data_IF_265159508254
#
_entry.id   IF_265159508254
#
_cell.length_a   1.000
_cell.length_b   1.000
_cell.length_c   1.000
_cell.angle_alpha   90.00
_cell.angle_beta   90.00
_cell.angle_gamma   90.00
#
_symmetry.space_group_name_H-M   'P 1'
#
loop_
_entity.id
_entity.type
_entity.pdbx_description
1 polymer ?
#
# COMPACT_ATOMS: atom_id res chain seq x y z
N UNK A 1 -10.49 -14.47 -31.64
CA UNK A 1 -10.75 -15.83 -31.16
C UNK A 1 -10.56 -15.56 -30.31
N UNK A 2 -11.63 -16.92 -29.17
CA UNK A 2 -11.10 -16.79 -27.61
C UNK A 2 -10.82 -18.04 -27.60
N UNK A 3 -10.24 -18.26 -26.53
CA UNK A 3 -9.17 -19.89 -25.93
C UNK A 3 -10.52 -19.84 -24.65
N UNK A 4 -11.51 -20.91 -24.60
CA UNK A 4 -12.02 -21.46 -23.26
C UNK A 4 -10.92 -22.15 -22.41
N UNK A 5 -11.06 -21.54 -21.17
CA UNK A 5 -10.72 -21.66 -19.75
C UNK A 5 -11.87 -22.47 -19.08
N UNK A 6 -11.63 -22.51 -18.14
CA UNK A 6 -11.98 -22.63 -17.19
C UNK A 6 -12.27 -21.41 -16.09
N UNK A 7 -13.12 -21.29 -15.47
CA UNK A 7 -13.66 -19.64 -15.02
C UNK A 7 -12.27 -19.21 -14.10
N UNK A 8 -12.52 -20.56 -12.96
CA UNK A 8 -11.18 -20.76 -12.08
C UNK A 8 -9.62 -20.29 -12.10
N UNK A 9 -9.55 -21.14 -13.56
CA UNK A 9 -7.62 -20.95 -14.12
C UNK A 9 -7.91 -19.62 -14.73
N UNK A 10 -8.71 -19.15 -15.27
CA UNK A 10 -8.43 -17.89 -16.16
C UNK A 10 -8.41 -16.32 -14.54
N UNK A 11 -9.30 -16.97 -13.90
CA UNK A 11 -8.98 -16.09 -12.36
C UNK A 11 -7.73 -15.91 -11.86
N UNK A 12 -7.40 -17.15 -11.99
CA UNK A 12 -5.74 -17.51 -11.41
C UNK A 12 -4.82 -16.68 -12.12
N UNK A 13 -4.92 -16.72 -13.98
CA UNK A 13 -4.50 -16.35 -14.49
C UNK A 13 -4.20 -14.70 -14.67
N UNK A 14 -5.71 -13.98 -13.83
CA UNK A 14 -6.11 -12.86 -13.95
C UNK A 14 -5.02 -11.96 -13.12
N UNK A 15 -5.33 -12.63 -11.44
CA UNK A 15 -4.48 -12.26 -10.39
C UNK A 15 -3.07 -12.56 -10.29
N UNK A 16 -2.47 -13.37 -11.58
CA UNK A 16 -1.14 -13.68 -11.65
C UNK A 16 -0.50 -15.06 -10.99
N UNK A 17 -1.56 -15.19 -10.53
CA UNK A 17 -1.09 -16.40 -9.35
C UNK A 17 -0.46 -17.71 -10.15
N UNK A 18 -1.08 -18.04 -11.13
CA UNK A 18 -0.04 -18.64 -12.09
C UNK A 18 -0.29 -18.19 -13.32
N UNK A 19 1.11 -18.79 -14.58
CA UNK A 19 1.02 -18.17 -16.24
C UNK A 19 0.63 -19.35 -17.24
N UNK A 20 0.60 -20.21 -16.72
CA UNK A 20 0.10 -21.57 -17.22
C UNK A 20 -1.60 -21.60 -17.14
N UNK A 21 -1.67 -22.64 -18.64
CA UNK A 21 -3.21 -23.73 -18.19
C UNK A 21 -2.82 -24.28 -19.01
N UNK A 22 -3.85 -25.64 -18.45
CA UNK A 22 -3.72 -27.11 -19.20
C UNK A 22 -4.77 -27.40 -20.36
N UNK A 23 -4.18 -27.63 -21.43
CA UNK A 23 -5.19 -27.85 -22.88
C UNK A 23 -4.76 -28.88 -23.37
N UNK A 24 -5.73 -29.74 -23.83
CA UNK A 24 -5.67 -31.02 -25.23
C UNK A 24 -5.39 -30.75 -26.30
N UNK A 25 -5.10 -29.55 -26.56
CA UNK A 25 -4.53 -29.59 -28.28
C UNK A 25 -3.22 -28.85 -28.44
N UNK A 26 -1.94 -28.46 -28.84
CA UNK A 26 -0.59 -27.71 -29.21
C UNK A 26 -1.13 -26.39 -29.75
N UNK A 27 -0.59 -25.80 -29.09
CA UNK A 27 -1.01 -24.26 -29.37
C UNK A 27 0.65 -23.79 -30.27
N UNK A 28 0.41 -22.74 -31.31
CA UNK A 28 1.44 -22.61 -31.54
C UNK A 28 1.81 -21.19 -30.47
N UNK A 29 2.92 -21.21 -30.53
CA UNK A 29 3.80 -19.83 -30.12
C UNK A 29 3.27 -18.72 -30.41
N UNK A 30 3.39 -17.32 -29.70
CA UNK A 30 2.97 -16.74 -30.68
C UNK A 30 1.28 -15.87 -31.03
N UNK A 31 0.71 -16.82 -30.89
CA UNK A 31 -1.16 -16.93 -31.51
C UNK A 31 -1.13 -15.96 -29.83
N UNK A 32 -2.47 -15.73 -30.37
CA UNK A 32 -3.34 -14.53 -29.46
C UNK A 32 -4.91 -15.05 -29.22
N UNK A 33 -5.18 -14.71 -27.99
CA UNK A 33 -6.84 -15.04 -27.90
C UNK A 33 -6.97 -14.18 -26.64
N UNK A 34 -8.11 -13.87 -27.13
CA UNK A 34 -9.62 -13.38 -25.70
C UNK A 34 -9.25 -14.88 -24.99
N UNK A 35 -9.65 -14.61 -23.62
CA UNK A 35 -9.94 -15.46 -22.69
C UNK A 35 -11.22 -15.91 -22.26
N UNK A 36 -12.01 -17.01 -22.99
CA UNK A 36 -13.30 -17.00 -22.71
C UNK A 36 -13.41 -18.25 -21.26
N UNK A 37 -14.53 -17.69 -20.42
CA UNK A 37 -14.77 -18.06 -18.88
C UNK A 37 -15.64 -19.44 -19.22
N UNK A 38 -15.26 -20.86 -19.00
CA UNK A 38 -16.77 -21.82 -18.72
C UNK A 38 -16.83 -22.06 -17.69
N UNK A 39 -17.79 -22.76 -17.23
CA UNK A 39 -18.39 -22.94 -16.35
C UNK A 39 -17.15 -24.29 -15.93
N UNK A 40 -16.91 -24.40 -15.08
CA UNK A 40 -15.83 -26.06 -14.84
C UNK A 40 -16.23 -26.86 -14.46
N UNK A 41 -17.32 -27.79 -15.48
CA UNK A 41 -18.30 -28.99 -15.71
C UNK A 41 -17.73 -29.97 -16.90
N UNK A 42 -16.44 -29.97 -17.58
CA UNK A 42 -15.86 -30.70 -17.59
C UNK A 42 -15.84 -32.11 -16.76
N UNK A 43 -17.21 -32.65 -16.49
CA UNK A 43 -17.06 -33.61 -15.42
C UNK A 43 -15.96 -34.74 -15.68
N UNK A 44 -15.01 -34.33 -14.68
CA UNK A 44 -13.71 -34.87 -14.13
C UNK A 44 -13.49 -35.53 -12.33
N UNK A 45 -13.81 -34.22 -12.08
CA UNK A 45 -14.00 -34.31 -9.94
C UNK A 45 -14.54 -32.84 -9.62
N UNK A 46 -14.93 -33.50 -8.19
CA UNK A 46 -14.83 -32.60 -7.03
C UNK A 46 -14.22 -31.62 -7.24
N UNK A 47 -14.54 -29.78 -7.08
CA UNK A 47 -13.49 -28.67 -7.14
C UNK A 47 -12.55 -29.01 -5.75
N UNK A 48 -12.65 -29.51 -4.79
CA UNK A 48 -12.11 -29.87 -3.66
C UNK A 48 -11.55 -31.17 -3.92
N UNK A 49 -11.11 -31.81 -5.31
CA UNK A 49 -10.60 -32.79 -5.84
C UNK A 49 -9.69 -32.28 -7.25
N UNK A 50 -10.18 -31.08 -7.61
CA UNK A 50 -9.44 -30.53 -8.78
C UNK A 50 -8.38 -29.40 -8.67
N UNK A 51 -9.07 -28.64 -7.39
CA UNK A 51 -8.01 -27.34 -7.07
C UNK A 51 -7.27 -27.82 -5.85
N UNK A 52 -6.13 -27.69 -5.08
CA UNK A 52 -5.55 -27.46 -4.39
C UNK A 52 -6.10 -26.40 -3.37
N UNK A 53 -6.45 -27.18 -1.67
CA UNK A 53 -6.98 -26.76 -1.01
C UNK A 53 -6.99 -24.92 -0.87
N UNK A 54 -5.53 -24.37 -0.92
CA UNK A 54 -5.46 -22.97 -0.95
C UNK A 54 -5.98 -22.31 -2.17
N UNK A 55 -6.66 -22.97 -3.33
CA UNK A 55 -7.48 -22.73 -4.11
C UNK A 55 -8.59 -22.57 -4.37
N UNK A 56 -9.24 -23.90 -3.85
CA UNK A 56 -10.48 -23.95 -3.15
C UNK A 56 -11.48 -22.67 -3.27
N UNK A 57 -11.37 -21.49 -2.21
CA UNK A 57 -12.31 -20.75 -2.03
C UNK A 57 -12.43 -19.84 -3.09
N UNK A 58 -11.40 -19.54 -4.09
CA UNK A 58 -11.61 -18.95 -5.36
C UNK A 58 -12.40 -19.54 -6.61
N UNK A 59 -11.99 -20.98 -6.48
CA UNK A 59 -12.70 -21.24 -7.34
C UNK A 59 -13.96 -21.52 -6.97
N UNK A 60 -14.81 -21.71 -6.13
CA UNK A 60 -16.11 -21.31 -5.69
C UNK A 60 -16.51 -20.14 -5.97
N UNK A 61 -16.26 -19.01 -5.61
CA UNK A 61 -16.39 -17.75 -6.00
C UNK A 61 -16.64 -17.06 -7.16
N UNK A 62 -15.76 -17.81 -7.85
CA UNK A 62 -15.54 -17.87 -9.32
C UNK A 62 -16.79 -18.42 -10.31
N UNK A 63 -17.12 -19.46 -9.84
CA UNK A 63 -18.18 -19.97 -10.77
C UNK A 63 -19.55 -19.78 -10.24
N UNK A 64 -19.84 -18.91 -9.53
CA UNK A 64 -20.90 -18.85 -8.78
C UNK A 64 -21.21 -17.61 -10.19
N UNK A 65 -20.91 -16.59 -10.50
CA UNK A 65 -21.41 -15.69 -11.42
C UNK A 65 -21.66 -16.39 -12.93
N UNK A 66 -21.22 -17.51 -13.02
CA UNK A 66 -21.73 -18.44 -14.50
C UNK A 66 -22.89 -18.49 -14.64
N UNK A 67 -24.14 -18.80 -13.49
CA UNK A 67 -25.03 -19.16 -13.56
C UNK A 67 -26.39 -17.77 -14.40
N UNK A 68 -25.24 -16.87 -14.73
CA UNK A 68 -25.76 -15.50 -15.65
C UNK A 68 -26.12 -15.80 -17.09
N UNK A 69 -26.55 -15.29 -17.86
CA UNK A 69 -26.85 -15.69 -19.49
C UNK A 69 -26.17 -15.05 -20.18
N UNK A 70 -25.14 -13.68 -19.25
CA UNK A 70 -23.57 -13.15 -19.97
C UNK A 70 -22.76 -13.54 -19.43
N UNK A 71 -21.53 -13.61 -19.85
CA UNK A 71 -20.24 -13.73 -20.37
C UNK A 71 -19.66 -12.54 -20.46
N UNK A 72 -18.84 -12.56 -19.21
CA UNK A 72 -18.02 -11.28 -19.45
C UNK A 72 -16.76 -11.49 -19.42
N UNK A 73 -15.78 -11.21 -20.77
CA UNK A 73 -14.45 -11.38 -21.28
C UNK A 73 -13.59 -10.09 -20.82
N UNK A 74 -12.66 -9.74 -19.72
CA UNK A 74 -12.03 -9.08 -19.28
C UNK A 74 -10.16 -9.18 -19.59
N UNK A 75 -10.01 -10.56 -20.21
CA UNK A 75 -8.75 -10.35 -20.38
C UNK A 75 -8.32 -11.19 -22.03
N UNK A 76 -6.94 -11.01 -22.51
CA UNK A 76 -6.83 -11.88 -23.66
C UNK A 76 -5.38 -12.49 -22.99
N UNK A 77 -4.56 -13.07 -23.95
CA UNK A 77 -3.67 -13.58 -23.56
C UNK A 77 -2.75 -13.88 -25.16
N UNK A 78 -1.49 -14.27 -25.35
CA UNK A 78 -0.33 -14.47 -25.74
C UNK A 78 0.14 -16.18 -25.56
N UNK A 79 0.04 -16.87 -26.55
CA UNK A 79 0.99 -18.06 -25.38
C UNK A 79 2.28 -18.02 -26.22
N UNK A 80 3.23 -18.00 -25.59
CA UNK A 80 4.81 -17.99 -24.98
C UNK A 80 5.18 -19.43 -25.47
N UNK A 81 4.86 -19.84 -24.65
CA UNK A 81 5.32 -21.48 -25.00
C UNK A 81 4.09 -22.53 -24.68
N UNK A 82 4.28 -23.99 -25.55
CA UNK A 82 3.23 -24.81 -25.02
C UNK A 82 3.67 -26.33 -25.24
N UNK A 83 4.25 -26.58 -24.34
CA UNK A 83 4.92 -27.67 -23.82
C UNK A 83 3.71 -29.12 -23.55
N UNK A 84 4.06 -30.40 -24.22
CA UNK A 84 3.50 -31.62 -24.08
C UNK A 84 4.05 -32.11 -22.07
N UNK A 85 2.92 -32.39 -21.53
CA UNK A 85 3.20 -33.17 -20.26
C UNK A 85 4.21 -34.47 -20.27
N UNK A 86 4.94 -34.62 -19.51
CA UNK A 86 5.05 -35.76 -19.38
C UNK A 86 5.55 -36.55 -17.65
N UNK A 87 5.66 -37.31 -17.67
CA UNK A 87 5.51 -38.23 -16.27
C UNK A 87 6.00 -37.53 -15.09
N UNK A 88 7.44 -37.17 -15.26
CA UNK A 88 8.36 -36.59 -14.19
C UNK A 88 7.12 -34.89 -13.72
N UNK A 89 6.78 -34.44 -14.74
CA UNK A 89 6.21 -32.94 -14.60
C UNK A 89 4.85 -33.19 -13.97
N UNK A 90 4.02 -34.52 -14.38
CA UNK A 90 3.09 -34.99 -13.44
C UNK A 90 2.84 -35.33 -12.07
N UNK A 91 4.27 -35.18 -11.65
CA UNK A 91 4.64 -35.51 -10.35
C UNK A 91 5.31 -34.15 -9.33
N UNK A 92 4.96 -33.37 -10.17
CA UNK A 92 6.23 -32.15 -9.28
C UNK A 92 5.01 -31.04 -9.36
N UNK A 93 4.17 -31.05 -10.74
CA UNK A 93 3.24 -29.45 -11.27
C UNK A 93 2.01 -29.11 -9.83
N UNK A 94 1.48 -31.13 -9.12
CA UNK A 94 0.84 -30.52 -8.17
C UNK A 94 1.26 -29.70 -7.03
N UNK A 95 2.60 -29.83 -6.85
CA UNK A 95 3.18 -28.51 -5.84
C UNK A 95 3.29 -27.53 -5.79
N UNK A 96 3.20 -27.05 -7.25
CA UNK A 96 3.74 -25.82 -7.73
C UNK A 96 2.62 -25.59 -8.20
N UNK A 97 1.39 -25.34 -8.54
CA UNK A 97 0.35 -24.87 -9.15
C UNK A 97 -0.92 -24.94 -8.53
N UNK A 98 -1.82 -24.79 -9.72
CA UNK A 98 -3.36 -24.49 -8.87
C UNK A 98 -3.79 -26.03 -8.78
N UNK A 99 -3.29 -26.89 -9.51
CA UNK A 99 -4.43 -28.25 -9.61
C UNK A 99 -3.63 -29.32 -8.89
N UNK A 100 -4.62 -30.16 -8.77
CA UNK A 100 -4.35 -31.52 -7.34
C UNK A 100 -3.32 -31.94 -8.48
N UNK A 101 -2.93 -33.75 -8.39
CA UNK A 101 -2.30 -34.86 -8.92
C UNK A 101 -3.60 -35.47 -9.55
N UNK A 102 -4.85 -35.89 -8.74
CA UNK A 102 -5.66 -36.11 -9.12
C UNK A 102 -6.47 -35.36 -10.47
N UNK A 103 -6.69 -33.82 -10.67
CA UNK A 103 -6.88 -33.32 -11.68
C UNK A 103 -5.93 -33.48 -12.99
N UNK A 104 -4.64 -33.92 -12.93
CA UNK A 104 -3.92 -33.88 -13.86
C UNK A 104 -4.18 -34.91 -14.18
N UNK A 105 -4.10 -36.25 -13.61
CA UNK A 105 -4.65 -37.44 -14.17
C UNK A 105 -5.96 -37.54 -14.64
N UNK A 106 -6.58 -37.49 -14.16
CA UNK A 106 -8.24 -37.19 -14.95
C UNK A 106 -7.90 -36.07 -16.40
N UNK A 107 -7.20 -35.41 -16.21
CA UNK A 107 -7.07 -34.92 -17.81
C UNK A 107 -6.29 -35.83 -18.64
N UNK A 108 -5.31 -36.12 -18.17
CA UNK A 108 -5.02 -37.26 -18.80
C UNK A 108 -5.30 -38.45 -19.30
N UNK A 109 -6.14 -38.71 -18.66
CA UNK A 109 -6.84 -40.16 -19.02
C UNK A 109 -8.62 -39.70 -19.80
N UNK A 110 -8.99 -38.58 -19.83
CA UNK A 110 -9.81 -37.99 -20.81
C UNK A 110 -9.24 -37.94 -22.04
N UNK A 111 -8.09 -36.90 -22.31
CA UNK A 111 -7.55 -36.39 -23.37
C UNK A 111 -6.68 -37.17 -24.05
N UNK A 112 -6.17 -37.54 -22.93
CA UNK A 112 -4.60 -38.97 -23.76
C UNK A 112 -3.10 -38.10 -24.04
N UNK A 113 -3.62 -36.96 -24.61
CA UNK A 113 -2.18 -36.05 -24.19
C UNK A 113 -2.72 -34.81 -23.71
N UNK A 114 -1.86 -34.05 -22.57
CA UNK A 114 -2.14 -32.72 -22.41
C UNK A 114 -1.01 -32.00 -22.48
N UNK A 115 -1.02 -30.70 -22.78
CA UNK A 115 0.12 -29.41 -23.09
C UNK A 115 -0.43 -28.56 -22.12
N UNK A 116 0.63 -27.84 -21.36
CA UNK A 116 0.57 -26.80 -20.54
C UNK A 116 1.02 -25.86 -21.36
N UNK A 117 0.31 -24.67 -21.74
CA UNK A 117 0.38 -23.54 -22.37
C UNK A 117 0.71 -22.53 -21.66
N UNK A 118 1.97 -21.78 -21.55
CA UNK A 118 2.52 -20.53 -21.20
C UNK A 118 1.71 -19.42 -21.68
N UNK A 119 0.97 -18.29 -20.73
CA UNK A 119 -0.17 -17.61 -21.49
C UNK A 119 0.76 -16.30 -20.67
N UNK A 120 1.22 -15.48 -21.67
CA UNK A 120 1.20 -13.92 -21.37
C UNK A 120 0.38 -12.81 -21.53
N UNK A 121 -0.34 -12.87 -20.20
CA UNK A 121 -2.53 -12.90 -19.86
C UNK A 121 -1.88 -10.66 -19.80
N UNK A 122 -2.94 -10.45 -20.23
CA UNK A 122 -3.37 -8.72 -20.08
C UNK A 122 -4.94 -8.54 -20.12
N UNK A 123 -4.78 -7.31 -19.19
CA UNK A 123 -6.53 -7.04 -19.55
C UNK A 123 -6.94 -5.96 -19.91
N UNK A 124 -8.42 -6.27 -20.59
CA UNK A 124 -8.59 -5.87 -21.73
C UNK A 124 -9.21 -4.45 -20.99
N UNK A 125 -8.96 -3.36 -21.07
CA UNK A 125 -9.91 -1.58 -20.55
C UNK A 125 -11.28 -1.93 -20.25
N UNK A 126 -12.52 -2.60 -21.68
CA UNK A 126 -13.75 -2.58 -22.16
C UNK A 126 -13.51 -3.96 -21.40
N UNK A 127 -14.47 -4.14 -20.86
CA UNK A 127 -14.97 -6.03 -20.64
C UNK A 127 -16.18 -6.20 -21.67
N UNK A 128 -15.66 -7.13 -22.34
CA UNK A 128 -16.61 -7.29 -23.61
C UNK A 128 -17.84 -8.69 -23.11
N UNK A 129 -19.03 -8.25 -23.55
CA UNK A 129 -19.82 -9.18 -22.92
C UNK A 129 -20.78 -9.78 -23.88
N UNK A 130 -21.03 -11.14 -24.24
CA UNK A 130 -21.36 -12.34 -25.23
C UNK A 130 -22.73 -13.11 -24.26
N UNK A 131 -23.70 -13.81 -24.90
CA UNK A 131 -24.63 -14.20 -23.88
C UNK A 131 -24.95 -15.48 -24.72
N UNK A 132 -23.56 -16.47 -25.24
CA UNK A 132 -23.71 -17.84 -25.06
C UNK A 132 -22.74 -18.46 -24.79
N UNK A 133 -23.17 -19.68 -23.67
CA UNK A 133 -22.11 -19.97 -23.00
C UNK A 133 -21.54 -21.36 -24.42
N UNK A 134 -20.39 -21.41 -25.06
CA UNK A 134 -20.01 -22.49 -25.83
C UNK A 134 -19.08 -23.52 -25.06
N UNK A 135 -19.39 -24.99 -25.30
CA UNK A 135 -18.54 -26.09 -25.00
C UNK A 135 -17.43 -26.67 -25.78
N UNK A 136 -17.08 -25.44 -26.93
CA UNK A 136 -15.69 -25.40 -28.01
C UNK A 136 -14.94 -25.34 -27.07
N UNK A 137 -13.60 -25.71 -27.46
CA UNK A 137 -11.81 -25.31 -26.93
C UNK A 137 -11.59 -23.89 -27.58
N UNK A 138 -12.44 -23.73 -28.25
CA UNK A 138 -12.30 -21.89 -28.84
C UNK A 138 -13.74 -21.70 -29.49
N UNK A 139 -13.87 -20.38 -29.46
CA UNK A 139 -15.48 -19.39 -29.84
C UNK A 139 -15.06 -18.46 -30.81
N UNK A 140 -15.89 -18.18 -31.71
CA UNK A 140 -15.40 -17.28 -32.62
C UNK A 140 -16.72 -15.91 -32.43
N UNK A 141 -15.69 -14.92 -32.06
CA UNK A 141 -16.16 -13.79 -31.18
C UNK A 141 -16.71 -12.94 -32.37
N UNK A 142 -17.52 -13.13 -33.49
CA UNK A 142 -17.52 -12.37 -34.76
C UNK A 142 -17.43 -11.00 -34.94
N UNK A 143 -16.42 -10.69 -33.86
CA UNK A 143 -15.80 -9.26 -34.07
C UNK A 143 -14.08 -9.47 -33.80
N UNK A 144 -13.46 -8.77 -34.61
CA UNK A 144 -12.08 -8.33 -34.28
C UNK A 144 -11.90 -7.29 -33.14
N UNK A 145 -11.34 -7.71 -32.44
CA UNK A 145 -10.98 -7.18 -30.82
C UNK A 145 -9.41 -6.49 -30.71
N UNK A 146 -9.60 -5.00 -30.60
CA UNK A 146 -8.41 -4.39 -30.75
C UNK A 146 -7.47 -4.62 -29.53
N UNK A 147 -6.38 -5.02 -28.68
CA UNK A 147 -5.93 -5.52 -27.89
C UNK A 147 -4.48 -4.71 -27.90
N UNK A 148 -4.60 -4.30 -26.55
CA UNK A 148 -3.15 -3.42 -26.06
C UNK A 148 -2.22 -4.64 -25.10
N UNK A 149 -0.62 -4.18 -25.58
CA UNK A 149 0.06 -4.99 -24.64
C UNK A 149 0.25 -3.62 -23.55
N UNK A 150 -0.18 -2.70 -23.59
CA UNK A 150 -0.10 -1.78 -22.06
C UNK A 150 -0.27 -2.11 -20.76
N UNK A 151 -1.20 -3.34 -20.51
CA UNK A 151 -1.77 -3.13 -19.26
C UNK A 151 -1.60 -4.57 -18.53
N UNK A 152 -0.26 -5.57 -18.97
CA UNK A 152 0.31 -6.99 -18.77
C UNK A 152 -0.39 -6.86 -16.69
N UNK A 153 -0.58 -8.09 -17.09
CA UNK A 153 -1.18 -8.78 -15.17
C UNK A 153 0.11 -9.08 -14.81
N UNK A 154 1.32 -9.57 -15.88
CA UNK A 154 2.28 -9.40 -14.18
C UNK A 154 3.36 -8.42 -15.36
N UNK A 155 4.55 -8.10 -14.48
CA UNK A 155 5.76 -7.40 -15.16
C UNK A 155 6.44 -8.19 -16.23
N UNK A 156 6.94 -8.12 -17.21
CA UNK A 156 7.85 -9.19 -18.20
C UNK A 156 9.24 -9.57 -17.38
N UNK A 157 9.87 -8.80 -16.04
CA UNK A 157 10.38 -10.02 -15.14
C UNK A 157 9.71 -10.58 -14.48
N UNK A 158 8.52 -10.58 -13.96
CA UNK A 158 7.84 -11.34 -13.40
C UNK A 158 7.50 -12.74 -13.76
N UNK A 159 6.76 -12.40 -15.01
CA UNK A 159 6.57 -12.97 -16.37
C UNK A 159 7.51 -14.29 -16.59
N UNK A 160 8.82 -13.84 -16.84
CA UNK A 160 10.17 -14.61 -17.11
C UNK A 160 10.56 -15.61 -16.15
N UNK A 161 10.64 -14.76 -15.27
CA UNK A 161 10.83 -15.62 -13.61
C UNK A 161 9.74 -16.44 -13.35
N UNK A 162 8.59 -16.50 -12.97
CA UNK A 162 7.56 -17.85 -13.23
C UNK A 162 7.78 -18.58 -14.16
N UNK A 163 7.66 -17.60 -15.71
CA UNK A 163 7.71 -18.98 -16.81
C UNK A 163 9.01 -19.90 -16.69
N UNK A 164 10.15 -19.18 -16.22
CA UNK A 164 11.17 -20.40 -15.90
C UNK A 164 11.34 -21.22 -14.74
N UNK A 165 10.84 -20.57 -13.62
CA UNK A 165 10.84 -21.87 -12.31
C UNK A 165 10.02 -22.71 -12.67
N UNK A 166 8.42 -22.55 -13.76
CA UNK A 166 7.69 -23.63 -13.95
C UNK A 166 7.97 -24.10 -14.64
N UNK A 167 9.29 -24.28 -15.98
CA UNK A 167 10.39 -24.73 -16.85
C UNK A 167 10.75 -25.95 -15.76
N UNK A 168 11.41 -25.45 -15.04
CA UNK A 168 12.50 -25.90 -14.17
C UNK A 168 11.82 -27.21 -13.16
N UNK A 169 9.90 -26.86 -13.42
CA UNK A 169 9.56 -27.27 -11.93
C UNK A 169 10.24 -26.90 -10.78
N UNK A 170 10.55 -25.41 -10.55
CA UNK A 170 10.93 -24.88 -9.03
C UNK A 170 9.58 -24.33 -8.64
N UNK A 171 9.81 -24.72 -7.24
CA UNK A 171 9.08 -24.03 -6.45
C UNK A 171 8.58 -22.16 -6.22
N UNK A 172 7.95 -21.72 -6.37
CA UNK A 172 7.73 -20.50 -6.21
C UNK A 172 8.70 -19.68 -5.24
N UNK A 173 8.85 -18.64 -5.56
CA UNK A 173 9.62 -17.84 -4.71
C UNK A 173 9.22 -17.31 -3.23
N UNK A 174 7.70 -17.55 -3.15
CA UNK A 174 7.40 -17.50 -1.89
C UNK A 174 6.11 -18.12 -1.44
N UNK A 175 6.27 -19.07 -1.90
CA UNK A 175 5.10 -20.07 -1.35
C UNK A 175 4.57 -19.95 -0.37
N UNK A 176 5.28 -19.38 0.81
CA UNK A 176 4.34 -19.38 1.79
C UNK A 176 3.23 -18.30 2.20
N UNK A 177 4.26 -17.27 1.32
CA UNK A 177 3.17 -15.83 1.04
C UNK A 177 1.55 -16.46 0.25
N UNK A 178 1.65 -17.21 -0.63
CA UNK A 178 0.60 -17.53 -1.56
C UNK A 178 -0.05 -18.82 -0.49
N UNK A 179 0.26 -19.58 -0.01
CA UNK A 179 -0.49 -19.97 1.14
C UNK A 179 -0.98 -19.03 2.45
N UNK A 180 -0.54 -17.84 2.81
CA UNK A 180 -1.12 -17.36 3.92
C UNK A 180 -2.21 -16.36 3.31
N UNK A 181 -1.78 -16.00 1.64
CA UNK A 181 -2.88 -15.66 0.77
C UNK A 181 -4.22 -15.80 0.75
N UNK A 182 -4.04 -17.40 0.33
CA UNK A 182 -4.88 -18.15 0.28
C UNK A 182 -6.26 -18.20 1.12
N UNK A 183 -5.12 -19.10 2.84
CA UNK A 183 -5.84 -18.67 4.09
C UNK A 183 -6.93 -17.69 4.61
N UNK A 184 -6.04 -16.55 4.38
CA UNK A 184 -6.72 -15.45 4.98
C UNK A 184 -7.90 -14.91 3.84
N UNK A 185 -7.49 -14.73 2.27
CA UNK A 185 -8.89 -14.04 1.66
C UNK A 185 -10.40 -14.25 2.24
N UNK A 186 -11.15 -15.92 2.49
CA UNK A 186 -12.00 -15.80 2.87
C UNK A 186 -12.29 -14.56 3.90
N UNK A 187 -11.48 -14.18 5.16
CA UNK A 187 -11.50 -13.52 6.28
C UNK A 187 -11.35 -12.01 5.65
N UNK A 188 -10.96 -11.69 4.54
CA UNK A 188 -10.63 -10.29 3.82
C UNK A 188 -11.98 -10.06 3.74
N UNK A 189 -12.85 -10.80 3.56
CA UNK A 189 -14.33 -10.51 2.72
C UNK A 189 -14.90 -10.10 3.65
N UNK A 190 -14.84 -10.02 5.24
CA UNK A 190 -15.53 -9.65 6.41
C UNK A 190 -14.91 -8.84 7.22
N UNK A 191 -13.89 -9.14 6.93
CA UNK A 191 -12.92 -7.72 8.13
C UNK A 191 -11.77 -6.84 7.65
N UNK A 192 -12.01 -5.55 7.54
CA UNK A 192 -11.70 -4.90 7.05
C UNK A 192 -9.95 -5.39 7.49
N UNK A 193 -9.41 -5.20 8.42
CA UNK A 193 -8.14 -5.18 8.79
C UNK A 193 -7.60 -6.15 8.44
N UNK A 194 -7.85 -7.22 8.23
CA UNK A 194 -6.71 -8.47 7.25
C UNK A 194 -7.29 -8.15 6.17
N UNK A 195 -8.03 -7.23 5.06
CA UNK A 195 -8.09 -6.57 3.57
C UNK A 195 -7.11 -6.09 3.32
N UNK A 196 -6.24 -5.22 4.26
CA UNK A 196 -5.18 -4.14 4.03
C UNK A 196 -4.13 -5.31 3.84
N UNK A 197 -4.13 -6.63 4.94
CA UNK A 197 -2.87 -7.41 4.60
C UNK A 197 -3.10 -7.98 3.90
N UNK A 198 -3.99 -8.59 2.92
CA UNK A 198 -4.61 -9.06 1.58
C UNK A 198 -4.23 -8.66 0.54
N UNK A 199 -3.84 -7.44 0.69
CA UNK A 199 -3.70 -6.34 -0.45
C UNK A 199 -2.03 -6.12 -0.19
N UNK A 200 -1.55 -6.10 0.94
CA UNK A 200 0.02 -6.08 0.90
C UNK A 200 0.57 -7.43 0.50
N UNK A 201 0.08 -8.24 0.84
CA UNK A 201 0.71 -9.66 0.02
C UNK A 201 0.78 -10.10 -1.29
N UNK A 202 -0.47 -9.53 -1.69
CA UNK A 202 -0.48 -9.50 -3.35
C UNK A 202 0.08 -8.23 -3.84
N UNK A 203 0.65 -7.48 -3.57
CA UNK A 203 1.20 -6.46 -3.96
C UNK A 203 2.94 -6.53 -3.75
N UNK A 204 3.22 -7.65 -2.98
CA UNK A 204 4.77 -8.47 -2.88
C UNK A 204 5.06 -9.49 -3.65
N UNK A 205 3.42 -10.28 -3.65
CA UNK A 205 3.38 -11.17 -4.19
C UNK A 205 3.43 -10.96 -6.17
N UNK A 206 3.10 -9.82 -6.55
CA UNK A 206 3.26 -8.79 -7.99
C UNK A 206 1.86 -9.52 -8.15
N UNK A 207 1.12 -9.92 -7.41
CA UNK A 207 -0.51 -9.85 -7.75
C UNK A 207 -1.70 -9.22 -8.06
N UNK A 208 -2.08 -8.86 -8.77
CA UNK A 208 -2.98 -8.03 -9.13
C UNK A 208 -2.98 -6.89 -10.66
N UNK A 209 -3.78 -7.03 -11.29
CA UNK A 209 -3.46 -5.73 -11.87
C UNK A 209 -4.12 -4.29 -11.08
N UNK A 210 -3.66 -3.28 -11.22
CA UNK A 210 -3.88 -1.92 -10.78
C UNK A 210 -5.48 -1.05 -10.35
N UNK A 211 -6.04 -2.25 -9.60
CA UNK A 211 -7.32 -1.55 -8.95
C UNK A 211 -6.84 -1.35 -7.26
N UNK A 212 -6.12 0.30 -7.09
CA UNK A 212 -6.21 0.84 -6.24
C UNK A 212 -7.31 1.11 -5.83
N UNK A 213 -7.95 0.43 -5.43
CA UNK A 213 -9.68 0.55 -4.60
C UNK A 213 -9.09 1.36 -3.52
N UNK A 214 -8.94 2.81 -3.71
CA UNK A 214 -9.11 3.67 -2.78
C UNK A 214 -9.63 3.59 -1.69
N UNK A 215 -9.65 2.40 -0.68
CA UNK A 215 -10.44 2.46 0.59
C UNK A 215 -10.77 3.99 0.54
N UNK A 216 -12.68 4.13 0.64
CA UNK A 216 -12.55 5.30 1.55
C UNK A 216 -11.82 5.84 2.20
N UNK A 217 -11.53 7.36 2.10
CA UNK A 217 -10.83 8.05 2.78
C UNK A 217 -11.25 8.07 3.85
N UNK A 218 -10.75 6.86 5.01
CA UNK A 218 -10.83 7.23 6.30
C UNK A 218 -10.31 8.51 7.21
N UNK A 219 -9.85 8.95 6.70
CA UNK A 219 -9.36 11.04 6.61
C UNK A 219 -9.81 11.74 6.17
N UNK A 220 -10.62 12.13 5.79
CA UNK A 220 -11.78 13.34 5.61
C UNK A 220 -11.67 14.40 6.89
N UNK A 221 -11.74 13.80 8.17
CA UNK A 221 -11.84 14.36 9.21
C UNK A 221 -10.62 15.63 9.45
N UNK A 222 -9.75 15.43 8.80
CA UNK A 222 -8.03 16.15 8.48
C UNK A 222 -8.34 17.35 7.78
N UNK A 223 -9.58 17.35 7.27
CA UNK A 223 -9.39 18.40 6.14
C UNK A 223 -10.85 19.48 6.78
N UNK A 224 -11.14 19.01 8.64
CA UNK A 224 -11.62 19.74 9.42
C UNK A 224 -10.78 20.29 10.45
N UNK A 225 -9.64 20.13 10.52
CA UNK A 225 -8.75 20.65 11.36
C UNK A 225 -8.62 21.93 11.33
N UNK A 226 -8.62 22.46 10.30
CA UNK A 226 -7.87 24.49 10.02
C UNK A 226 -9.46 24.65 9.92
N UNK A 227 -10.60 24.56 9.53
CA UNK A 227 -11.85 24.83 9.25
C UNK A 227 -12.53 24.74 11.16
N UNK A 228 -12.22 24.10 11.95
CA UNK A 228 -12.64 24.08 13.35
C UNK A 228 -11.55 25.42 14.09
N UNK A 229 -10.30 25.55 13.67
CA UNK A 229 -9.75 26.35 14.24
C UNK A 229 -10.00 28.04 13.76
N UNK A 230 -9.68 28.68 12.05
CA UNK A 230 -10.07 29.36 11.85
C UNK A 230 -11.47 30.09 11.67
N UNK A 231 -12.35 29.75 12.67
CA UNK A 231 -13.52 30.04 12.24
C UNK A 231 -14.08 31.26 12.72
N UNK A 232 -14.71 32.10 11.84
CA UNK A 232 -15.69 33.51 12.13
C UNK A 232 -17.08 33.19 12.84
N UNK A 233 -17.30 34.41 13.76
CA UNK A 233 -18.68 34.47 14.17
C UNK A 233 -19.82 34.61 12.76
N UNK A 234 -19.49 34.77 11.85
CA UNK A 234 -20.45 34.53 10.72
C UNK A 234 -20.81 33.97 9.81
N UNK A 235 -19.51 32.78 10.46
CA UNK A 235 -20.12 31.32 9.69
C UNK A 235 -20.41 30.45 10.68
N UNK A 236 -21.30 30.89 11.84
CA UNK A 236 -21.50 30.05 13.07
C UNK A 236 -22.91 30.13 13.28
N UNK A 237 -23.59 28.88 12.25
CA UNK A 237 -24.94 28.46 12.39
C UNK A 237 -25.56 28.10 13.38
N UNK A 238 -25.57 28.74 14.62
CA UNK A 238 -26.15 28.44 15.92
C UNK A 238 -25.41 27.41 17.03
N UNK A 239 -24.14 27.94 16.28
CA UNK A 239 -22.96 27.18 17.40
C UNK A 239 -22.79 28.12 18.56
N UNK A 240 -22.70 27.59 19.86
CA UNK A 240 -21.72 28.54 21.07
C UNK A 240 -20.33 28.45 21.01
N UNK A 241 -19.55 29.69 21.59
CA UNK A 241 -18.22 29.96 21.55
C UNK A 241 -17.78 28.52 22.42
N UNK A 242 -18.46 28.18 23.06
CA UNK A 242 -18.08 27.30 24.35
C UNK A 242 -18.02 25.74 23.79
N UNK A 243 -19.36 25.56 22.78
CA UNK A 243 -19.09 24.20 21.96
C UNK A 243 -18.25 23.88 20.80
N UNK A 244 -18.30 24.98 20.32
CA UNK A 244 -17.01 25.19 18.86
C UNK A 244 -15.42 25.38 19.39
N UNK A 245 -15.33 25.76 20.79
CA UNK A 245 -14.22 25.70 21.46
C UNK A 245 -13.61 24.15 21.76
N UNK A 246 -14.76 23.50 22.11
CA UNK A 246 -14.59 22.11 22.55
C UNK A 246 -14.74 21.29 21.19
N UNK A 247 -15.27 21.79 20.62
CA UNK A 247 -15.19 20.66 19.20
C UNK A 247 -13.52 20.87 18.35
N UNK A 248 -12.56 22.39 18.36
CA UNK A 248 -11.44 22.27 18.44
C UNK A 248 -10.51 21.53 18.92
N UNK A 249 -10.76 21.69 20.27
CA UNK A 249 -9.84 20.96 21.47
C UNK A 249 -9.74 19.26 20.79
N UNK A 250 -10.77 18.46 20.42
CA UNK A 250 -11.08 17.50 20.36
C UNK A 250 -10.32 16.77 18.96
N UNK A 251 -10.87 18.07 18.03
CA UNK A 251 -10.16 17.40 16.99
C UNK A 251 -8.10 17.35 17.05
N UNK A 252 -8.16 19.03 17.58
CA UNK A 252 -6.35 19.03 18.06
C UNK A 252 -6.07 17.42 18.80
N UNK A 253 -6.75 17.12 19.83
CA UNK A 253 -6.46 15.85 20.48
C UNK A 253 -6.15 14.66 19.62
N UNK A 254 -7.01 14.58 18.58
CA UNK A 254 -7.12 12.84 17.47
C UNK A 254 -6.06 13.53 16.71
N UNK A 255 -5.77 14.66 16.45
CA UNK A 255 -4.52 15.18 15.31
C UNK A 255 -3.20 15.04 16.35
N UNK A 256 -3.19 14.87 17.51
CA UNK A 256 -1.88 14.71 18.50
C UNK A 256 -1.54 13.32 18.43
N UNK A 257 -2.97 12.43 18.72
CA UNK A 257 -3.10 11.05 19.17
C UNK A 257 -2.33 10.12 17.09
N UNK A 258 -3.10 11.16 16.26
CA UNK A 258 -2.72 10.21 14.91
C UNK A 258 -0.84 10.30 14.41
N UNK A 259 -0.37 11.85 15.14
CA UNK A 259 0.61 12.07 14.95
C UNK A 259 1.54 10.73 15.66
N UNK A 260 0.99 10.51 17.07
CA UNK A 260 1.72 9.29 17.26
C UNK A 260 2.24 9.82 19.29
N UNK A 261 1.54 10.69 19.65
CA UNK A 261 1.77 11.47 21.21
C UNK A 261 0.40 10.40 21.80
N UNK A 262 0.91 10.20 23.18
CA UNK A 262 -0.02 9.66 24.31
C UNK A 262 -0.47 10.63 25.07
N UNK A 263 -1.92 11.10 24.33
CA UNK A 263 -2.97 11.97 24.76
C UNK A 263 -3.38 11.49 26.58
N UNK A 264 -2.83 12.44 27.33
CA UNK A 264 -3.70 12.24 29.24
C UNK A 264 -4.95 13.07 29.11
N UNK A 265 -5.71 12.18 29.38
CA UNK A 265 -7.28 12.01 29.63
C UNK A 265 -7.37 12.36 31.14
N UNK A 266 -6.52 11.92 31.85
CA UNK A 266 -7.31 12.25 33.72
C UNK A 266 -6.71 14.09 33.87
N UNK A 267 -5.64 14.83 33.17
CA UNK A 267 -5.64 15.81 33.08
C UNK A 267 -6.59 16.97 32.01
N UNK A 268 -7.71 16.01 31.16
CA UNK A 268 -8.59 16.71 30.90
C UNK A 268 -9.61 18.01 30.80
N UNK A 269 -9.43 18.85 30.09
CA UNK A 269 -10.21 19.87 30.22
C UNK A 269 -12.13 19.76 30.66
N UNK A 270 -12.57 20.55 31.98
CA UNK A 270 -13.61 21.14 32.13
C UNK A 270 -13.55 22.56 32.31
N UNK A 271 -14.11 23.23 33.52
CA UNK A 271 -13.83 24.68 34.09
C UNK A 271 -12.58 24.12 35.06
N UNK A 272 -11.32 24.68 34.56
CA UNK A 272 -10.27 24.61 35.37
C UNK A 272 -8.82 23.43 35.22
N UNK A 273 -8.94 22.92 33.67
CA UNK A 273 -8.11 21.74 33.79
C UNK A 273 -7.78 22.09 32.34
N UNK A 274 -6.42 21.08 32.20
CA UNK A 274 -5.54 22.05 30.73
C UNK A 274 -6.26 21.52 29.73
N UNK A 275 -6.10 21.92 28.69
CA UNK A 275 -7.03 21.86 27.56
C UNK A 275 -6.20 20.40 26.47
N UNK A 276 -4.73 20.40 26.65
CA UNK A 276 -4.19 18.87 26.15
C UNK A 276 -3.07 18.63 26.87
N UNK A 277 -2.88 17.62 27.69
CA UNK A 277 -1.05 17.09 27.83
C UNK A 277 -1.48 15.91 27.21
N UNK A 278 0.28 15.41 26.57
CA UNK A 278 0.54 14.10 26.05
C UNK A 278 2.07 14.43 27.23
N UNK A 279 1.78 12.64 27.19
CA UNK A 279 2.92 12.25 28.11
C UNK A 279 3.97 11.70 27.87
N UNK A 280 3.81 11.33 26.06
CA UNK A 280 4.86 10.85 25.75
C UNK A 280 4.53 10.72 23.84
N UNK A 281 5.84 10.77 22.81
CA UNK A 281 7.36 10.14 23.09
C UNK A 281 7.97 11.54 24.27
N UNK A 282 7.50 12.86 24.32
CA UNK A 282 7.78 13.99 25.25
C UNK A 282 6.74 14.62 26.02
N UNK A 283 6.76 14.93 27.04
CA UNK A 283 5.51 15.85 27.92
C UNK A 283 5.30 16.89 27.05
N UNK A 284 4.18 16.77 26.33
CA UNK A 284 3.84 18.36 25.80
C UNK A 284 2.51 18.95 26.53
N UNK A 285 2.47 19.64 26.34
CA UNK A 285 1.24 21.03 26.92
C UNK A 285 0.54 21.47 26.06
N UNK A 286 -0.43 21.62 25.66
CA UNK A 286 -0.66 22.85 24.82
C UNK A 286 -2.48 23.39 24.97
N UNK A 287 -2.30 24.43 25.06
CA UNK A 287 -3.84 25.45 24.78
C UNK A 287 -4.65 25.54 23.35
N UNK A 288 -5.12 25.38 23.13
CA UNK A 288 -6.38 25.89 21.99
C UNK A 288 -6.87 27.07 22.54
N UNK A 289 -7.11 27.66 21.03
CA UNK A 289 -7.77 28.48 20.74
C UNK A 289 -8.33 28.09 19.20
N UNK A 290 -9.89 28.52 19.30
CA UNK A 290 -10.46 29.02 18.04
C UNK A 290 -11.08 30.54 17.70
N UNK A 291 -11.29 30.66 16.50
CA UNK A 291 -11.73 31.85 16.22
C UNK A 291 -11.25 32.66 15.14
N UNK A 292 -11.33 34.35 15.31
CA UNK A 292 -10.08 35.04 14.10
C UNK A 292 -8.72 35.57 14.50
N UNK A 293 -8.41 35.33 16.20
CA UNK A 293 -7.50 35.77 16.58
C UNK A 293 -7.19 34.95 18.23
N UNK A 294 -5.86 35.03 18.14
CA UNK A 294 -5.21 34.28 19.36
C UNK A 294 -4.64 35.55 20.30
N UNK A 295 -5.60 35.53 21.71
CA UNK A 295 -5.12 36.75 22.50
C UNK A 295 -3.48 36.28 23.46
N UNK A 296 -3.28 36.94 23.93
CA UNK A 296 -2.44 36.57 25.46
C UNK A 296 -3.42 36.01 26.10
N UNK A 297 -4.47 36.04 26.89
CA UNK A 297 -5.21 35.38 27.90
C UNK A 297 -4.76 33.92 27.63
N UNK A 298 -4.71 33.17 26.41
CA UNK A 298 -4.19 31.98 25.81
C UNK A 298 -2.69 31.65 26.60
N UNK A 299 -2.01 32.46 26.72
CA UNK A 299 -0.46 32.26 27.10
C UNK A 299 -0.80 31.99 29.15
N UNK A 300 -2.03 33.34 29.13
CA UNK A 300 -1.92 33.06 30.55
C UNK A 300 -2.79 31.39 30.88
N UNK A 301 -3.58 31.59 30.63
CA UNK A 301 -3.77 30.04 30.75
C UNK A 301 -3.36 28.76 30.72
N UNK A 302 -2.27 28.89 29.71
CA UNK A 302 -1.95 27.66 29.28
C UNK A 302 -0.51 28.02 30.77
N UNK A 303 0.02 29.13 30.99
CA UNK A 303 0.95 29.30 32.66
C UNK A 303 -0.15 28.53 33.57
N UNK A 304 -0.88 29.84 33.99
CA UNK A 304 -1.45 28.90 35.11
C UNK A 304 -2.53 27.61 35.41
N UNK A 305 -2.34 27.25 34.38
CA UNK A 305 -3.27 25.69 34.27
C UNK A 305 -2.38 24.96 34.19
N UNK A 306 -1.18 24.98 33.76
CA UNK A 306 -0.04 24.06 33.58
C UNK A 306 0.91 24.04 34.72
N UNK A 307 1.21 25.29 35.37
CA UNK A 307 1.25 25.27 36.69
C UNK A 307 0.74 24.66 37.86
N UNK A 308 -0.61 24.59 38.36
CA UNK A 308 -1.46 24.54 39.30
C UNK A 308 -1.82 23.24 39.07
N UNK A 309 -1.51 22.06 37.40
CA UNK A 309 -2.14 21.13 37.56
C UNK A 309 -0.80 19.25 37.05
N UNK A 310 0.20 20.50 36.68
CA UNK A 310 1.27 19.58 36.12
C UNK A 310 2.33 20.02 36.90
N UNK A 311 2.76 20.72 37.85
CA UNK A 311 3.54 21.19 38.82
C UNK A 311 5.19 20.80 37.84
N UNK A 312 5.87 19.86 38.21
CA UNK A 312 7.36 20.03 37.50
C UNK A 312 7.26 19.20 36.72
N UNK A 313 6.01 18.74 36.01
CA UNK A 313 6.05 18.29 34.61
C UNK A 313 5.89 19.34 33.89
N UNK A 314 5.23 20.23 33.89
CA UNK A 314 5.14 21.70 33.29
C UNK A 314 6.35 22.26 33.11
N UNK A 315 7.68 22.24 33.73
CA UNK A 315 8.83 23.00 33.53
C UNK A 315 9.38 22.17 32.12
N UNK A 316 9.44 20.71 32.26
CA UNK A 316 9.85 19.78 31.65
C UNK A 316 8.86 19.53 30.17
N UNK A 317 8.09 19.94 29.78
CA UNK A 317 6.72 19.83 28.82
C UNK A 317 7.15 21.27 27.71
N UNK A 318 7.36 20.89 26.69
CA UNK A 318 7.36 21.49 25.58
C UNK A 318 5.62 22.33 25.31
N UNK A 319 5.77 23.62 25.42
CA UNK A 319 4.48 24.47 25.52
C UNK A 319 4.28 24.67 24.07
N UNK A 320 2.92 24.71 23.93
CA UNK A 320 2.55 24.99 22.51
C UNK A 320 1.08 25.63 22.77
N UNK A 321 0.85 26.36 22.03
CA UNK A 321 -0.16 27.50 21.31
C UNK A 321 -0.45 27.12 19.75
N UNK A 322 -2.37 26.20 19.88
CA UNK A 322 -3.01 25.78 18.67
C UNK A 322 -3.60 26.83 18.39
N UNK A 323 -3.74 28.01 17.66
CA UNK A 323 -4.39 29.10 17.35
C UNK A 323 -4.69 29.46 16.50
N UNK A 324 -5.49 30.41 15.56
CA UNK A 324 -6.22 31.04 14.74
C UNK A 324 -5.51 32.74 14.49
N UNK A 325 -5.07 32.57 13.11
CA UNK A 325 -4.80 34.24 12.59
C UNK A 325 -3.50 34.85 13.52
N UNK A 326 -3.11 35.91 13.32
CA UNK A 326 -2.35 36.76 14.00
C UNK A 326 -2.27 36.48 15.06
N UNK A 327 -1.42 36.24 15.87
CA UNK A 327 -1.31 35.78 17.71
C UNK A 327 -1.02 37.86 17.73
N UNK A 328 -1.69 37.95 18.91
CA UNK A 328 -1.39 39.59 19.43
C UNK A 328 0.21 39.52 19.45
N UNK A 329 0.50 41.22 19.85
CA UNK A 329 2.11 41.46 19.88
C UNK A 329 2.11 41.04 21.62
N UNK A 330 1.52 41.28 22.72
CA UNK A 330 1.36 40.55 23.99
C UNK A 330 1.76 38.87 23.97
N UNK A 331 1.27 38.34 23.20
CA UNK A 331 0.96 36.92 23.23
C UNK A 331 2.15 36.73 22.74
N UNK A 332 2.89 37.12 21.44
CA UNK A 332 4.48 37.11 21.00
C UNK A 332 4.89 36.98 21.82
N UNK A 333 5.45 38.23 22.60
CA UNK A 333 6.10 38.40 24.02
C UNK A 333 6.07 37.36 24.98
N UNK A 334 4.96 36.82 24.98
CA UNK A 334 4.79 35.76 26.11
C UNK A 334 5.72 34.49 25.95
N UNK A 335 5.12 34.02 24.74
CA UNK A 335 5.35 33.17 23.81
C UNK A 335 7.01 32.77 23.92
N UNK A 336 7.70 34.05 23.67
CA UNK A 336 9.13 34.02 23.52
C UNK A 336 10.00 34.25 24.91
N UNK A 337 9.07 34.51 25.71
CA UNK A 337 9.59 34.99 27.25
C UNK A 337 9.44 33.25 27.98
N UNK A 338 8.41 32.82 27.85
CA UNK A 338 8.09 31.73 28.82
C UNK A 338 8.69 30.60 27.83
N UNK A 339 8.56 30.60 26.89
CA UNK A 339 8.91 29.25 25.83
C UNK A 339 8.18 28.44 25.21
N UNK A 340 6.94 29.25 24.63
CA UNK A 340 6.17 28.50 24.05
C UNK A 340 5.97 28.46 22.84
N UNK A 341 5.77 27.48 21.99
CA UNK A 341 5.22 27.55 20.37
C UNK A 341 3.95 28.02 20.40
N UNK A 342 3.61 29.03 19.40
CA UNK A 342 2.66 29.43 18.54
C UNK A 342 2.68 28.39 17.36
N UNK A 343 1.63 27.50 17.12
CA UNK A 343 1.32 27.59 15.39
C UNK A 343 -0.18 27.80 15.14
N UNK A 344 -0.10 27.59 13.69
CA UNK A 344 -1.83 27.91 13.02
C UNK A 344 -2.28 26.34 13.22
N UNK A 345 -3.90 26.65 13.15
CA UNK A 345 -4.45 25.31 12.88
C UNK A 345 -4.09 24.18 11.55
N UNK A 346 -3.59 25.27 10.23
CA UNK A 346 -2.97 25.15 9.29
C UNK A 346 -1.84 24.04 8.87
N UNK A 347 -0.97 24.51 9.81
CA UNK A 347 0.60 23.95 10.64
C UNK A 347 -0.05 22.38 11.11
N UNK A 348 -0.65 22.37 11.85
CA UNK A 348 -1.47 21.48 12.58
C UNK A 348 -1.85 20.50 11.50
N UNK A 349 -2.93 20.74 10.36
CA UNK A 349 -3.71 20.21 9.41
C UNK A 349 -2.07 19.65 8.35
N UNK A 350 -1.32 20.13 8.06
CA UNK A 350 -0.18 19.69 7.27
C UNK A 350 0.83 19.16 7.69
N UNK A 351 0.92 18.96 8.67
CA UNK A 351 1.68 17.57 9.86
C UNK A 351 0.54 16.39 10.24
N UNK A 352 -0.68 16.24 9.69
CA UNK A 352 -1.86 15.86 10.15
C UNK A 352 -1.63 14.72 8.85
N UNK A 353 -1.69 15.68 7.86
CA UNK A 353 -1.42 14.89 6.48
C UNK A 353 -0.61 14.44 6.10
N UNK A 354 0.50 14.80 6.20
CA UNK A 354 1.95 13.86 6.20
C UNK A 354 1.79 13.17 6.90
N UNK A 355 1.73 12.83 8.28
CA UNK A 355 1.76 11.57 8.20
C UNK A 355 0.88 10.31 8.13
N UNK A 356 -0.71 11.29 8.07
CA UNK A 356 -1.81 10.07 7.05
C UNK A 356 -1.27 9.67 5.50
N UNK A 357 -0.54 10.38 5.02
CA UNK A 357 0.08 10.14 3.44
C UNK A 357 0.86 8.83 3.59
N UNK A 358 1.97 8.78 4.61
CA UNK A 358 2.81 8.46 4.69
C UNK A 358 3.05 7.90 6.65
N UNK A 359 2.78 7.09 6.88
CA UNK A 359 2.51 6.64 8.20
C UNK A 359 3.63 6.40 8.75
N UNK A 360 3.92 7.03 9.68
CA UNK A 360 5.13 6.77 10.80
C UNK A 360 6.44 7.57 10.42
N UNK A 361 6.24 8.40 9.15
CA UNK A 361 6.72 8.97 8.43
C UNK A 361 7.35 10.76 9.43
N UNK A 362 6.45 11.04 11.09
CA UNK A 362 6.81 11.95 11.20
C UNK A 362 7.71 11.93 12.67
N UNK A 363 8.84 12.00 12.85
CA UNK A 363 9.43 12.29 13.65
C UNK A 363 9.16 12.94 14.94
N UNK A 364 8.63 12.76 16.00
CA UNK A 364 8.09 13.75 17.09
C UNK A 364 9.70 14.26 17.41
N UNK A 365 10.65 13.83 18.35
CA UNK A 365 11.40 13.65 18.68
C UNK A 365 12.09 15.39 18.00
N UNK A 366 12.76 14.71 16.89
CA UNK A 366 12.58 15.66 15.87
C UNK A 366 11.63 17.12 15.55
N UNK A 367 10.44 16.74 15.70
CA UNK A 367 9.49 17.86 15.21
C UNK A 367 10.29 18.66 16.75
N UNK A 368 9.87 18.20 17.70
CA UNK A 368 10.38 18.82 18.91
C UNK A 368 11.07 20.01 18.76
N UNK A 369 12.39 19.84 18.24
CA UNK A 369 13.40 21.15 18.06
C UNK A 369 12.90 22.28 17.20
N UNK A 370 11.51 21.89 16.17
CA UNK A 370 11.32 22.55 15.66
C UNK A 370 10.09 23.64 16.13
N UNK A 371 9.74 23.03 17.42
CA UNK A 371 8.10 23.85 18.01
C UNK A 371 9.10 25.17 18.93
N UNK A 372 9.92 25.87 18.24
CA UNK A 372 10.60 27.05 19.09
C UNK A 372 9.80 28.18 19.16
N UNK A 373 10.23 28.73 20.70
CA UNK A 373 9.65 30.09 21.20
C UNK A 373 8.69 31.05 20.32
N UNK A 374 7.74 31.06 20.77
CA UNK A 374 7.11 32.22 19.39
C UNK A 374 6.49 31.77 18.44
N UNK A 375 6.56 32.67 17.12
CA UNK A 375 5.63 31.81 16.22
C UNK A 375 6.85 30.54 15.29
N UNK A 376 6.06 29.61 15.55
CA UNK A 376 6.68 28.00 14.73
C UNK A 376 6.16 27.70 13.44
N UNK A 377 4.98 28.14 12.92
CA UNK A 377 4.65 27.70 11.48
C UNK A 377 6.09 27.93 10.76
N UNK A 378 6.91 28.90 10.68
CA UNK A 378 7.98 28.42 9.59
C UNK A 378 8.88 27.70 9.93
N UNK A 379 9.32 27.33 11.06
CA UNK A 379 10.08 26.51 11.81
C UNK A 379 9.69 24.89 11.44
N UNK A 380 8.56 24.86 11.61
CA UNK A 380 7.44 23.10 11.16
C UNK A 380 7.25 23.09 9.89
N UNK A 381 7.00 24.34 8.85
CA UNK A 381 7.37 24.25 7.99
C UNK A 381 8.24 23.35 7.10
N UNK A 382 9.56 24.24 7.63
CA UNK A 382 11.12 23.68 7.26
C UNK A 382 10.84 21.99 7.48
N UNK A 383 10.58 21.52 8.27
CA UNK A 383 10.51 20.42 9.23
C UNK A 383 9.37 19.16 7.68
N UNK A 384 8.06 19.89 7.88
CA UNK A 384 7.73 19.56 6.81
C UNK A 384 8.44 19.03 5.50
N UNK A 385 8.57 20.23 5.00
CA UNK A 385 9.57 19.95 3.83
C UNK A 385 10.82 19.04 3.71
N UNK A 386 11.43 18.95 4.88
CA UNK A 386 12.51 18.48 5.27
C UNK A 386 12.26 16.79 4.83
N UNK A 387 11.22 16.77 5.45
CA UNK A 387 10.21 14.86 5.53
C UNK A 387 10.33 14.80 4.16
N UNK A 388 9.14 15.52 3.33
CA UNK A 388 9.41 15.08 2.02
C UNK A 388 9.96 15.29 1.14
N UNK A 389 11.11 16.06 1.41
CA UNK A 389 12.44 15.52 0.67
C UNK A 389 13.19 14.13 1.11
N UNK A 390 13.31 13.67 2.18
CA UNK A 390 13.87 12.78 2.61
C UNK A 390 12.85 11.18 1.69
N UNK A 391 11.62 11.58 1.90
CA UNK A 391 10.66 10.32 1.31
C UNK A 391 10.57 10.66 -0.27
N UNK A 392 10.83 11.80 -0.99
CA UNK A 392 11.22 11.94 -2.35
C UNK A 392 12.80 11.12 -2.67
N UNK A 393 13.59 11.25 -1.83
CA UNK A 393 14.88 10.67 -1.77
C UNK A 393 14.65 9.18 -2.17
N UNK A 394 14.00 7.91 -0.89
CA UNK A 394 13.61 7.00 -0.78
C UNK A 394 13.17 6.95 -1.98
N UNK A 395 12.03 7.13 -2.44
CA UNK A 395 11.30 6.33 -3.31
C UNK A 395 12.40 6.43 -4.83
N UNK A 396 13.03 7.29 -4.82
CA UNK A 396 13.78 8.10 -5.95
C UNK A 396 15.09 6.61 -5.85
N UNK A 397 15.42 6.40 -4.91
CA UNK A 397 16.40 5.53 -4.20
C UNK A 397 15.56 3.83 -5.34
N UNK A 398 14.49 3.42 -4.22
CA UNK A 398 14.00 2.64 -4.70
C UNK A 398 13.90 1.86 -6.65
N UNK A 399 13.61 3.27 -6.81
CA UNK A 399 13.02 3.49 -8.93
C UNK A 399 14.19 3.11 -9.53
N UNK A 400 15.63 3.79 -8.47
CA UNK A 400 16.95 3.59 -9.17
C UNK A 400 17.23 1.72 -9.23
N UNK A 401 16.98 1.18 -8.03
CA UNK A 401 17.08 -0.39 -8.11
C UNK A 401 16.36 -0.75 -8.99
N UNK A 402 15.16 -0.70 -8.79
CA UNK A 402 13.98 -1.34 -10.01
C UNK A 402 14.35 -1.70 -11.32
N UNK A 403 14.68 -0.15 -11.58
CA UNK A 403 15.17 0.04 -12.92
C UNK A 403 16.40 -0.78 -13.20
N UNK A 404 17.61 -0.69 -12.56
CA UNK A 404 18.90 -1.13 -12.59
C UNK A 404 18.80 -2.50 -12.83
N UNK A 405 18.02 -3.03 -11.79
CA UNK A 405 17.68 -4.60 -12.05
C UNK A 405 17.02 -5.03 -13.32
N UNK A 406 16.02 -4.42 -13.61
CA UNK A 406 14.95 -4.77 -14.68
C UNK A 406 15.94 -4.57 -16.28
N UNK A 407 16.88 -3.54 -16.15
CA UNK A 407 17.74 -3.43 -17.40
C UNK A 407 19.03 -4.01 -17.15
N UNK A 408 19.56 -4.50 -16.39
CA UNK A 408 20.77 -5.64 -16.24
C UNK A 408 20.33 -7.56 -16.57
N UNK A 409 18.90 -7.31 -15.86
CA UNK A 409 18.61 -9.15 -16.01
C UNK A 409 19.44 -8.86 -14.01
N UNK A 410 19.72 -8.78 -13.66
CA UNK A 410 20.03 -8.91 -12.22
C UNK A 410 19.14 -8.99 -10.99
N UNK A 411 19.02 -10.26 -10.53
CA UNK A 411 18.29 -10.73 -9.31
C UNK A 411 18.31 -9.29 -8.28
N UNK A 412 19.45 -8.93 -7.85
CA UNK A 412 19.65 -8.11 -6.68
C UNK A 412 20.72 -7.28 -7.36
N UNK A 413 21.29 -5.78 -6.70
CA UNK A 413 22.43 -5.00 -6.52
C UNK A 413 23.03 -5.27 -5.50
N UNK A 414 24.64 -4.61 -5.87
CA UNK A 414 25.46 -4.09 -4.74
C UNK A 414 25.30 -2.64 -4.35
N UNK A 415 25.93 -2.03 -3.24
CA UNK A 415 25.66 -0.90 -2.89
C UNK A 415 26.09 -0.10 -3.68
N UNK A 416 27.35 -0.51 -4.03
CA UNK A 416 28.36 0.53 -4.66
C UNK A 416 27.64 0.46 -6.32
N UNK A 417 27.33 -0.37 -6.30
CA UNK A 417 26.50 -0.52 -8.21
C UNK A 417 25.52 0.37 -8.19
N UNK A 418 24.64 0.38 -7.26
CA UNK A 418 23.12 1.66 -6.89
C UNK A 418 23.46 2.83 -6.72
N UNK A 419 24.87 3.14 -6.01
CA UNK A 419 25.22 4.47 -6.02
C UNK A 419 25.58 4.86 -7.25
N UNK A 420 26.37 4.30 -7.57
CA UNK A 420 26.65 5.13 -9.29
C UNK A 420 25.41 5.42 -10.27
N UNK A 421 24.64 3.86 -9.96
CA UNK A 421 23.21 4.59 -10.63
C UNK A 421 22.52 5.53 -10.51
N UNK A 422 22.53 5.67 -9.07
CA UNK A 422 21.89 6.94 -8.18
C UNK A 422 22.61 8.44 -8.97
N UNK A 423 23.59 8.36 -8.63
CA UNK A 423 24.40 9.81 -9.25
C UNK A 423 24.15 10.17 -10.31
N UNK A 424 23.99 9.45 -11.16
CA UNK A 424 23.85 9.50 -12.60
C UNK A 424 22.43 10.25 -12.81
N UNK A 425 21.56 9.81 -12.08
CA UNK A 425 20.32 10.20 -12.18
C UNK A 425 19.68 10.99 -11.36
N UNK A 426 20.20 11.96 -9.88
CA UNK A 426 19.91 12.64 -9.36
C UNK A 426 20.81 13.37 -8.39
N UNK A 427 20.56 14.92 -8.40
CA UNK A 427 21.41 15.88 -8.31
C UNK A 427 21.68 16.32 -6.53
N UNK A 428 21.44 15.39 -6.20
CA UNK A 428 21.38 15.50 -4.17
C UNK A 428 22.40 14.60 -4.51
N UNK A 429 23.50 14.80 -3.60
CA UNK A 429 24.83 13.60 -3.07
C UNK A 429 24.11 13.08 -1.92
N UNK A 430 23.83 11.80 -1.79
CA UNK A 430 23.90 10.52 -1.12
C UNK A 430 25.49 10.01 -1.21
N UNK A 431 26.07 10.15 -0.25
CA UNK A 431 27.41 9.22 -0.27
C UNK A 431 27.21 7.68 0.11
N UNK A 432 28.10 6.91 0.25
CA UNK A 432 27.90 5.64 0.20
C UNK A 432 27.43 4.72 1.41
N UNK A 433 27.73 5.52 2.37
CA UNK A 433 27.70 5.00 3.97
C UNK A 433 25.85 5.40 4.42
N UNK A 434 25.30 6.44 3.78
CA UNK A 434 24.17 6.98 3.83
C UNK A 434 23.12 6.34 2.87
N UNK A 435 23.81 5.88 1.97
CA UNK A 435 23.25 5.29 0.52
C UNK A 435 22.69 3.64 1.48
N UNK A 436 24.13 3.14 1.95
CA UNK A 436 23.50 2.01 2.75
C UNK A 436 22.50 1.82 3.93
N UNK A 437 22.68 2.62 4.44
CA UNK A 437 22.06 3.34 5.93
C UNK A 437 19.94 3.36 5.52
N UNK A 438 20.25 4.05 4.36
CA UNK A 438 18.99 3.99 3.43
C UNK A 438 18.56 2.74 3.37
N UNK A 439 19.36 1.81 2.19
CA UNK A 439 18.76 0.88 1.82
C UNK A 439 18.41 -0.39 2.86
N UNK A 440 19.24 -0.05 4.09
CA UNK A 440 18.83 -1.28 5.00
C UNK A 440 17.42 -0.71 5.54
N UNK A 441 17.49 0.55 6.06
CA UNK A 441 15.91 1.06 6.09
C UNK A 441 14.72 0.83 5.28
N UNK A 442 15.02 1.02 4.21
CA UNK A 442 14.38 0.54 3.48
C UNK A 442 13.16 -0.78 3.43
N UNK A 443 14.75 -1.58 3.62
CA UNK A 443 14.88 -3.29 3.79
C UNK A 443 13.75 -3.53 4.59
N UNK A 444 14.50 -2.85 5.78
CA UNK A 444 13.64 -3.37 7.18
C UNK A 444 11.92 -4.09 7.30
N UNK A 445 12.05 -5.28 7.86
CA UNK A 445 10.26 -5.34 8.27
C UNK A 445 9.22 -4.03 8.57
N UNK A 446 9.46 -3.11 8.60
CA UNK A 446 8.78 -1.85 9.05
C UNK A 446 8.34 -1.48 7.84
N UNK A 447 9.21 -1.30 7.17
CA UNK A 447 8.98 -0.88 5.49
C UNK A 447 8.86 -1.46 4.51
N UNK A 448 9.96 -2.20 4.47
CA UNK A 448 9.20 -3.68 3.49
C UNK A 448 9.35 -2.95 1.84
N UNK A 449 10.04 -2.23 1.35
CA UNK A 449 10.32 -1.46 0.29
C UNK A 449 11.19 -2.42 -0.60
N UNK A 450 12.42 -2.54 -0.33
CA UNK A 450 13.47 -4.01 -0.85
C UNK A 450 13.76 -5.00 -0.39
N UNK A 451 14.48 -5.94 -0.85
CA UNK A 451 14.83 -6.91 0.25
C UNK A 451 16.13 -6.88 0.26
N UNK A 452 17.11 -7.25 1.50
CA UNK A 452 18.17 -7.51 1.48
C UNK A 452 18.79 -8.77 1.94
N UNK A 453 19.75 -9.39 1.33
CA UNK A 453 20.88 -10.24 1.25
C UNK A 453 22.06 -9.42 2.32
N UNK A 454 22.55 -9.97 3.11
CA UNK A 454 23.72 -9.77 4.20
C UNK A 454 24.79 -10.55 3.43
N UNK A 455 25.73 -9.69 3.84
CA UNK A 455 27.03 -10.39 3.68
C UNK A 455 28.21 -9.69 4.95
N UNK A 456 29.20 -10.83 5.36
CA UNK A 456 30.06 -10.10 5.78
C UNK A 456 30.66 -8.83 5.87
N UNK A 457 30.59 -8.29 4.54
CA UNK A 457 31.00 -6.63 4.33
C UNK A 457 29.71 -5.49 3.97
N UNK A 458 29.37 -4.67 4.83
CA UNK A 458 28.30 -4.12 4.49
C UNK A 458 28.11 -3.22 2.60
N UNK A 459 29.44 -3.59 2.57
CA UNK A 459 29.68 -2.81 0.94
C UNK A 459 29.31 -4.07 0.29
N UNK A 460 29.35 -5.35 0.19
CA UNK A 460 28.43 -6.36 -0.26
C UNK A 460 27.38 -6.80 -0.10
N UNK A 461 26.55 -6.20 0.64
CA UNK A 461 25.01 -6.23 0.87
C UNK A 461 24.79 -6.09 -0.37
N UNK A 462 23.75 -7.17 -0.67
CA UNK A 462 23.01 -6.77 -2.12
C UNK A 462 21.46 -6.60 -1.63
N UNK A 463 20.66 -5.70 -2.32
CA UNK A 463 19.38 -5.24 -1.93
C UNK A 463 18.59 -5.82 -3.53
N UNK A 464 17.46 -6.16 -3.23
CA UNK A 464 16.47 -6.49 -4.91
C UNK A 464 15.11 -5.47 -4.24
N UNK A 465 14.12 -5.54 -5.56
CA UNK A 465 13.24 -4.99 -4.97
C UNK A 465 11.43 -5.76 -4.66
N UNK A 466 10.92 -5.46 -3.57
CA UNK A 466 10.41 -5.84 -3.48
C UNK A 466 8.50 -5.26 -3.88
N UNK A 467 8.54 -3.84 -3.81
CA UNK A 467 7.24 -2.93 -3.85
C UNK A 467 7.33 -1.11 -3.95
N UNK A 468 7.30 -0.49 -4.97
CA UNK A 468 7.09 1.27 -5.21
C UNK A 468 6.70 1.36 -3.84
N UNK A 469 7.94 2.66 -3.36
CA UNK A 469 7.52 3.92 -2.62
C UNK A 469 6.80 4.82 -3.22
N UNK A 470 4.90 4.82 -3.14
CA UNK A 470 4.37 6.35 -3.84
C UNK A 470 5.14 7.36 -3.50
N UNK A 471 4.86 8.40 -4.37
CA UNK A 471 4.70 9.74 -4.15
C UNK A 471 3.56 9.77 -4.29
N UNK A 472 3.19 10.56 -2.89
CA UNK A 472 1.31 10.83 -3.04
C UNK A 472 1.29 12.55 -3.25
N UNK A 473 0.39 13.25 -3.96
CA UNK A 473 0.95 14.61 -4.48
C UNK A 473 0.11 15.48 -3.02
#
# INVERSE_FOLDING_TARGET
TALCLPAPEIEALLQGRIVAAIFSKFIMPKRQFALYPINASLNMLPIEQYYHPSFVPTAYTTLIPLETETISITAWARCELCQPLNAESLATLPKITIWTQEALQAALAQWQNIFLLYLRVYQISVPLKFSVQSRSSFVHLGEFINVSEASPILSDRLFRQRQLSLQNLEQPLHSELEELQSAIAPIALVNPAVQALEREIKELLGWGSQSLVTQPNSNLWINDITTLGDRSQEEDQGKSNYQAGTDFENIVRKSLEHLGFTVDYFHKGGAGGVDIFCSQPYPLIAECKSGKTTPNNTAVQLLNLGTLRLSEKFNQATKLIIGPGKPTKQLQEAAELHGMAIINPETLQKLVKLQSNYPNSVNLLQLQEYLKPGRADQEVEKYIELVYREIRMRSHIVQVLKNYLNNSGNQSAEVEALHAAYITTHAQAVDLRRMHDILIELSSPLTGYLGRICQDDWKRDRFYFLRDLPIKS
#
